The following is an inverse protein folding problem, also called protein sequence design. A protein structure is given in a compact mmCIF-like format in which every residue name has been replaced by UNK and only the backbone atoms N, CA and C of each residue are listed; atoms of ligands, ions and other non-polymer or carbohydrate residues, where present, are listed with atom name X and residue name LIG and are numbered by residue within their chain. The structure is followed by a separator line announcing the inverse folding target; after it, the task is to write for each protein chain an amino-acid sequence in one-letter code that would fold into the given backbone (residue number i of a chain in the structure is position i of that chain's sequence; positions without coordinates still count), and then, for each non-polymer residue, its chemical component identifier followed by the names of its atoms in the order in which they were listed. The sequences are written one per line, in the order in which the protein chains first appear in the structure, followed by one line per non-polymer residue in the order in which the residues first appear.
data_IF_913272302172
#
_entry.id   IF_913272302172
#
_cell.length_a   1.000
_cell.length_b   1.000
_cell.length_c   1.000
_cell.angle_alpha   90.00
_cell.angle_beta   90.00
_cell.angle_gamma   90.00
#
_symmetry.space_group_name_H-M   'P 1'
#
loop_
_entity.id
_entity.type
_entity.pdbx_description
1 polymer ?
#
# COMPACT_ATOMS: atom_id res chain seq x y z
N UNK A 1 9.55 7.05 -26.63
CA UNK A 1 8.09 7.55 -26.40
C UNK A 1 7.26 6.01 -26.08
N UNK A 2 7.04 5.46 -26.76
CA UNK A 2 6.31 4.39 -26.20
C UNK A 2 7.25 3.22 -24.76
N UNK A 3 8.35 3.29 -25.32
CA UNK A 3 9.52 2.59 -23.95
C UNK A 3 9.40 3.78 -22.61
N UNK A 4 9.54 5.04 -22.85
CA UNK A 4 9.17 5.76 -21.65
C UNK A 4 8.13 5.75 -21.01
N UNK A 5 6.79 5.65 -21.53
CA UNK A 5 5.93 5.49 -21.01
C UNK A 5 5.40 4.14 -20.49
N UNK A 6 5.70 3.08 -20.71
CA UNK A 6 6.11 1.35 -20.37
C UNK A 6 7.17 1.93 -18.84
N UNK A 7 8.25 2.47 -18.97
CA UNK A 7 8.76 2.48 -17.50
C UNK A 7 8.60 3.59 -16.98
N UNK A 8 7.84 4.72 -17.25
CA UNK A 8 6.75 4.91 -15.62
C UNK A 8 5.83 4.60 -15.48
N UNK A 9 5.03 3.65 -16.20
CA UNK A 9 4.09 3.19 -15.89
C UNK A 9 4.85 1.88 -14.29
N UNK A 10 5.59 1.29 -15.27
CA UNK A 10 6.20 0.30 -14.02
C UNK A 10 6.45 0.73 -12.91
N UNK A 11 7.30 2.10 -13.14
CA UNK A 11 7.56 2.37 -11.65
C UNK A 11 6.78 2.75 -10.80
N UNK A 12 5.43 3.41 -11.33
CA UNK A 12 4.25 3.79 -10.93
C UNK A 12 3.80 2.77 -10.33
N UNK A 13 3.53 1.73 -10.79
CA UNK A 13 2.76 0.28 -10.22
C UNK A 13 3.84 0.04 -9.16
N UNK A 14 5.15 -0.43 -9.69
CA UNK A 14 6.02 -0.94 -8.07
C UNK A 14 6.36 -0.16 -7.15
N UNK A 15 6.31 1.09 -7.21
CA UNK A 15 5.75 2.41 -6.35
C UNK A 15 4.35 1.81 -5.28
N UNK A 16 3.00 2.19 -5.80
CA UNK A 16 1.64 1.41 -5.62
C UNK A 16 2.03 -0.10 -4.73
N UNK A 17 2.40 -0.73 -5.23
CA UNK A 17 3.08 -2.61 -4.75
C UNK A 17 3.78 -2.00 -3.46
N UNK A 18 4.87 -1.46 -3.64
CA UNK A 18 5.86 -1.68 -2.41
C UNK A 18 5.14 -0.59 -1.37
N UNK A 19 4.29 0.74 -1.41
CA UNK A 19 3.15 0.89 -0.51
C UNK A 19 2.06 0.47 0.12
N UNK A 20 1.31 -0.16 -0.56
CA UNK A 20 0.36 -0.84 -0.34
C UNK A 20 0.82 -2.08 0.44
N UNK A 21 1.48 -3.22 -0.33
CA UNK A 21 1.74 -4.80 0.11
C UNK A 21 1.58 -4.90 1.60
N UNK A 22 2.63 -3.74 2.66
CA UNK A 22 2.82 -4.06 3.76
C UNK A 22 1.22 -3.76 4.81
N UNK A 23 0.40 -2.78 4.29
CA UNK A 23 -0.47 -2.09 4.70
C UNK A 23 -1.40 -2.94 4.44
N UNK A 24 -1.84 -3.87 3.34
CA UNK A 24 -2.64 -5.07 2.95
C UNK A 24 -2.13 -6.49 3.87
N UNK A 25 -1.08 -6.42 3.84
CA UNK A 25 0.00 -7.47 4.96
C UNK A 25 -0.87 -7.77 5.86
N UNK A 26 -0.91 -6.41 6.61
CA UNK A 26 -0.91 -6.59 7.75
C UNK A 26 -2.94 -6.49 8.08
N UNK A 27 -3.61 -6.28 7.22
CA UNK A 27 -4.80 -6.25 6.86
C UNK A 27 -5.89 -7.47 6.76
N UNK A 28 -4.84 -8.09 5.62
CA UNK A 28 -4.86 -9.52 5.78
C UNK A 28 -4.58 -10.39 7.04
N UNK A 29 -3.94 -10.52 7.75
CA UNK A 29 -3.06 -11.24 8.85
C UNK A 29 -4.43 -11.05 10.01
N UNK A 30 -4.54 -9.58 10.35
CA UNK A 30 -5.59 -9.27 11.48
C UNK A 30 -7.08 -9.85 10.87
N UNK A 31 -7.55 -9.68 9.71
CA UNK A 31 -8.77 -10.22 8.98
C UNK A 31 -9.08 -11.74 9.24
N UNK A 32 -7.84 -12.52 9.04
CA UNK A 32 -7.53 -13.93 8.64
C UNK A 32 -7.92 -14.44 10.65
N UNK A 33 -7.25 -13.97 11.22
CA UNK A 33 -6.88 -14.08 12.61
C UNK A 33 -8.82 -13.36 13.26
N UNK A 34 -9.39 -12.82 12.80
CA UNK A 34 -10.62 -12.36 13.64
C UNK A 34 -11.57 -13.04 12.60
N UNK A 35 -11.69 -13.85 11.67
CA UNK A 35 -12.21 -14.48 11.25
C UNK A 35 -12.29 -15.88 11.42
N UNK A 36 -10.84 -16.51 11.96
CA UNK A 36 -10.84 -18.24 12.73
C UNK A 36 -11.50 -18.00 14.30
N UNK A 37 -11.35 -16.61 15.03
CA UNK A 37 -11.64 -16.22 16.12
C UNK A 37 -13.23 -16.28 15.76
N UNK A 38 -13.79 -15.97 15.14
CA UNK A 38 -15.68 -15.94 14.77
C UNK A 38 -16.09 -17.28 14.61
N UNK A 39 -15.34 -17.56 13.56
CA UNK A 39 -15.54 -19.27 13.29
C UNK A 39 -15.58 -20.12 14.49
N UNK A 40 -14.92 -20.04 15.01
CA UNK A 40 -14.21 -21.21 16.40
C UNK A 40 -15.66 -20.77 17.79
N UNK A 41 -16.00 -19.43 18.25
CA UNK A 41 -17.40 -18.82 18.37
C UNK A 41 -18.24 -19.16 18.37
N UNK A 42 -18.63 -19.11 17.09
CA UNK A 42 -19.68 -19.05 16.00
C UNK A 42 -20.80 -17.89 16.65
N UNK A 43 -19.77 -16.44 16.46
CA UNK A 43 -20.59 -15.28 16.46
C UNK A 43 -19.86 -14.85 15.26
N UNK A 44 -21.27 -14.44 14.50
CA UNK A 44 -21.57 -14.04 13.46
C UNK A 44 -21.70 -12.38 13.01
N UNK A 45 -21.23 -11.46 13.94
CA UNK A 45 -21.36 -10.23 14.37
C UNK A 45 -20.63 -9.62 12.90
N UNK A 46 -21.22 -9.31 11.78
CA UNK A 46 -20.96 -8.53 10.78
C UNK A 46 -20.09 -7.18 11.38
N UNK A 47 -19.88 -6.60 12.17
CA UNK A 47 -19.74 -5.52 12.79
C UNK A 47 -17.97 -5.52 13.38
N UNK A 48 -18.11 -6.92 13.91
CA UNK A 48 -17.14 -7.50 14.73
C UNK A 48 -15.76 -7.88 13.43
N UNK A 49 -15.64 -7.86 12.35
CA UNK A 49 -14.93 -8.55 11.27
C UNK A 49 -14.09 -6.96 10.75
N UNK A 50 -14.91 -6.06 11.07
CA UNK A 50 -14.43 -4.81 10.53
C UNK A 50 -13.42 -3.82 11.39
N UNK A 51 -13.65 -4.11 12.49
CA UNK A 51 -13.53 -2.92 13.57
C UNK A 51 -11.49 -2.79 13.71
N UNK A 52 -11.10 -4.53 14.21
CA UNK A 52 -10.45 -4.79 14.50
C UNK A 52 -9.15 -4.44 13.10
N UNK A 53 -9.63 -4.54 12.26
CA UNK A 53 -9.12 -4.62 11.03
C UNK A 53 -8.54 -3.19 10.50
N UNK A 54 -9.90 -2.44 10.95
CA UNK A 54 -9.41 -1.06 10.28
C UNK A 54 -8.38 -0.75 11.13
N UNK A 55 -8.51 -0.78 12.53
CA UNK A 55 -7.55 -0.32 13.90
C UNK A 55 -6.43 -0.46 13.73
N UNK A 56 -5.77 -1.79 13.06
CA UNK A 56 -4.35 -2.39 12.62
C UNK A 56 -3.91 -2.41 11.73
N UNK A 57 -5.01 -1.59 10.60
CA UNK A 57 -4.17 -0.86 8.90
C UNK A 57 -3.97 0.54 9.49
N UNK A 58 -4.65 1.20 10.19
CA UNK A 58 -4.21 2.30 10.39
C UNK A 58 -3.35 2.83 11.65
N UNK A 59 -3.26 1.86 12.60
CA UNK A 59 -1.87 1.35 12.64
C UNK A 59 -0.47 1.23 12.30
N UNK A 60 -0.46 0.52 11.15
CA UNK A 60 0.35 0.54 9.91
C UNK A 60 0.26 1.66 9.85
N UNK A 61 0.21 2.44 9.37
CA UNK A 61 -0.52 3.59 8.68
C UNK A 61 0.36 5.03 9.23
N UNK A 62 -0.15 4.61 10.70
CA UNK A 62 0.63 5.37 11.78
C UNK A 62 2.55 5.70 11.20
N UNK A 63 2.93 3.90 11.57
CA UNK A 63 3.91 3.57 11.66
C UNK A 63 5.09 3.75 10.60
N UNK A 64 4.21 3.32 9.41
CA UNK A 64 4.95 2.76 8.17
C UNK A 64 4.81 4.36 7.36
N UNK A 65 3.84 5.32 7.57
CA UNK A 65 3.33 6.39 6.73
C UNK A 65 4.93 7.65 6.48
N UNK A 66 5.86 7.31 7.52
CA UNK A 66 6.65 8.06 7.66
C UNK A 66 7.42 7.42 6.12
N UNK A 67 7.84 6.25 5.99
CA UNK A 67 8.78 5.42 4.76
C UNK A 67 8.03 5.84 3.69
N UNK A 68 6.56 5.36 3.75
CA UNK A 68 5.88 5.73 2.45
C UNK A 68 5.84 6.97 2.02
N UNK A 69 5.76 8.22 2.87
CA UNK A 69 6.13 9.47 2.70
C UNK A 69 7.48 9.59 1.08
N UNK A 70 8.24 9.22 1.97
CA UNK A 70 9.99 8.67 1.55
C UNK A 70 9.99 8.16 -0.02
N UNK A 71 9.40 6.91 -0.08
CA UNK A 71 9.09 6.28 -1.37
C UNK A 71 8.82 7.03 -2.69
N UNK A 72 7.30 7.57 -1.86
CA UNK A 72 6.27 8.63 -2.61
C UNK A 72 7.28 9.92 -3.30
N UNK A 73 8.27 10.32 -2.69
CA UNK A 73 9.12 11.69 -2.94
C UNK A 73 10.20 10.89 -3.65
N UNK A 74 10.75 9.88 -3.60
CA UNK A 74 11.65 9.16 -4.65
C UNK A 74 10.79 9.03 -6.06
N UNK A 75 9.67 8.59 -5.49
CA UNK A 75 9.06 8.54 -6.85
C UNK A 75 9.23 9.59 -7.87
N UNK A 76 8.28 11.33 -6.97
CA UNK A 76 8.07 12.05 -7.41
C UNK A 76 9.32 12.47 -8.11
N UNK A 77 10.67 12.32 -7.14
CA UNK A 77 11.78 12.81 -7.87
C UNK A 77 12.33 12.25 -8.93
N UNK A 78 12.14 11.11 -9.19
CA UNK A 78 12.29 10.11 -10.49
C UNK A 78 11.69 10.28 -11.21
N UNK A 79 10.70 10.82 -11.10
CA UNK A 79 9.46 11.02 -12.50
C UNK A 79 9.97 12.48 -13.18
N UNK A 80 10.13 13.34 -12.20
CA UNK A 80 10.47 14.57 -12.85
C UNK A 80 11.80 14.53 -13.53
N UNK A 81 13.16 13.91 -12.94
CA UNK A 81 14.23 13.46 -13.81
C UNK A 81 14.08 12.82 -15.61
N UNK A 82 12.92 11.90 -15.15
CA UNK A 82 12.65 11.42 -16.70
C UNK A 82 12.05 11.79 -17.40
N UNK A 83 11.07 13.34 -16.63
CA UNK A 83 10.50 14.38 -17.41
C UNK A 83 11.76 15.38 -18.22
N UNK A 84 12.49 15.28 -17.67
CA UNK A 84 13.37 16.05 -17.98
C UNK A 84 14.38 15.81 -19.26
N UNK A 85 14.81 14.67 -19.23
CA UNK A 85 15.58 13.43 -19.85
C UNK A 85 14.87 13.49 -21.33
N UNK A 86 13.37 13.82 -20.94
CA UNK A 86 12.68 13.47 -22.37
C UNK A 86 12.14 14.98 -23.07
N UNK A 87 12.28 15.82 -22.57
CA UNK A 87 12.36 17.84 -22.78
C UNK A 87 14.06 17.45 -23.86
N UNK A 88 14.85 16.25 -23.40
CA UNK A 88 15.94 16.81 -24.00
C UNK A 88 17.11 17.88 -23.13
N UNK A 89 17.13 17.51 -22.13
CA UNK A 89 17.87 18.40 -21.33
C UNK A 89 18.60 17.35 -20.70
#
# INVERSE_FOLDING_TARGET
MEQFLLDVARDALMTIIKIGAPVLLIGLIVGLAVSIFQATTQIQEQSLHFVPKIIAMLLALLLLGSWMLTVLKEFTLRMYDNMLKFIGM
#
